data_IF_767875432669
#
_entry.id   IF_767875432669
#
_cell.length_a   1.000
_cell.length_b   1.000
_cell.length_c   1.000
_cell.angle_alpha   90.00
_cell.angle_beta   90.00
_cell.angle_gamma   90.00
#
_symmetry.space_group_name_H-M   'P 1'
#
loop_
_entity.id
_entity.type
_entity.pdbx_description
1 polymer ?
#
# COMPACT_ATOMS: atom_id res chain seq x y z
N UNK A 1 9.98 14.25 12.02
CA UNK A 1 9.70 15.22 11.13
C UNK A 1 8.19 14.59 10.24
N UNK A 2 7.12 14.84 10.52
CA UNK A 2 6.10 14.18 8.94
C UNK A 2 6.89 14.69 7.97
N UNK A 3 7.14 13.40 6.97
CA UNK A 3 6.96 14.02 5.56
C UNK A 3 5.44 14.18 5.44
N UNK A 4 6.05 15.72 4.64
CA UNK A 4 4.53 15.77 3.91
C UNK A 4 4.05 14.67 2.73
N UNK A 5 2.62 14.90 2.31
CA UNK A 5 2.68 14.18 1.42
C UNK A 5 3.19 14.99 -0.03
N UNK A 6 3.39 14.55 -1.25
CA UNK A 6 3.62 15.09 -2.30
C UNK A 6 2.09 15.55 -2.62
N UNK A 7 2.72 16.83 -2.81
CA UNK A 7 1.33 17.42 -3.56
C UNK A 7 -0.03 17.12 -4.14
N UNK A 8 1.50 16.40 -5.14
CA UNK A 8 0.63 15.56 -6.43
C UNK A 8 -1.05 14.72 -5.48
N UNK A 9 -0.55 14.17 -4.34
CA UNK A 9 -1.18 12.77 -3.75
C UNK A 9 -2.30 13.63 -2.55
N UNK A 10 -1.95 14.77 -2.19
CA UNK A 10 -2.83 15.40 -1.82
C UNK A 10 -4.09 16.12 -2.63
N UNK A 11 -3.92 16.13 -3.50
CA UNK A 11 -4.61 16.65 -4.90
C UNK A 11 -5.38 15.28 -5.41
N UNK A 12 -4.82 14.37 -5.35
CA UNK A 12 -5.32 12.89 -5.66
C UNK A 12 -6.36 12.45 -4.59
N UNK A 13 -5.82 12.74 -3.40
CA UNK A 13 -6.82 12.85 -2.09
C UNK A 13 -7.96 13.46 -2.29
N UNK A 14 -8.06 14.34 -2.04
CA UNK A 14 -8.82 15.59 -2.01
C UNK A 14 -10.15 15.17 -3.42
N UNK A 15 -9.40 15.15 -4.81
CA UNK A 15 -10.37 15.11 -5.74
C UNK A 15 -10.97 13.91 -5.37
N UNK A 16 -10.44 12.72 -5.12
CA UNK A 16 -10.96 11.23 -4.80
C UNK A 16 -11.97 10.97 -3.62
N UNK A 17 -11.75 11.85 -2.99
CA UNK A 17 -11.75 11.53 -1.00
C UNK A 17 -13.62 11.14 -0.70
N UNK A 18 -14.06 11.83 -1.60
CA UNK A 18 -15.61 11.02 -1.62
C UNK A 18 -15.98 9.51 -2.55
N UNK A 19 -14.98 9.29 -2.80
CA UNK A 19 -15.02 7.76 -3.33
C UNK A 19 -14.92 6.79 -2.17
N UNK A 20 -13.90 7.30 -1.40
CA UNK A 20 -13.26 6.93 -0.24
C UNK A 20 -13.88 6.76 0.93
N UNK A 21 -14.99 7.21 1.03
CA UNK A 21 -15.96 6.96 1.92
C UNK A 21 -17.24 5.89 2.28
N UNK A 22 -17.69 5.54 1.03
CA UNK A 22 -18.93 4.51 0.96
C UNK A 22 -17.96 3.30 0.89
N UNK A 23 -17.10 2.72 0.81
CA UNK A 23 -16.44 0.96 0.71
C UNK A 23 -15.44 0.85 -0.15
N UNK A 24 -14.32 0.94 0.70
CA UNK A 24 -12.85 1.00 0.38
C UNK A 24 -12.56 0.21 -1.15
N UNK A 25 -12.92 -1.31 -0.61
CA UNK A 25 -12.72 -1.98 -1.64
C UNK A 25 -13.35 -2.03 -3.10
N UNK A 26 -14.62 -1.38 -3.29
CA UNK A 26 -15.12 -1.18 -4.84
C UNK A 26 -14.93 -0.09 -5.04
N UNK A 27 -14.40 1.12 -4.12
CA UNK A 27 -13.92 2.30 -4.46
C UNK A 27 -12.58 2.51 -5.07
N UNK A 28 -11.82 1.48 -4.29
CA UNK A 28 -10.33 1.36 -4.94
C UNK A 28 -10.31 1.12 -6.51
N UNK A 29 -10.87 0.04 -6.47
CA UNK A 29 -11.19 -1.17 -8.13
C UNK A 29 -11.52 0.06 -9.17
N UNK A 30 -12.48 1.28 -8.96
CA UNK A 30 -12.79 2.28 -9.62
C UNK A 30 -11.58 3.43 -10.01
N UNK A 31 -11.11 3.83 -8.96
CA UNK A 31 -9.93 4.42 -8.46
C UNK A 31 -8.26 4.43 -9.18
N UNK A 32 -8.48 2.69 -9.42
CA UNK A 32 -7.50 1.93 -9.95
C UNK A 32 -7.32 2.06 -11.69
N UNK A 33 -9.01 1.80 -12.06
CA UNK A 33 -9.03 1.89 -13.45
C UNK A 33 -8.90 3.76 -13.73
N UNK A 34 -9.91 4.41 -12.97
CA UNK A 34 -8.83 5.71 -13.79
C UNK A 34 -7.85 5.92 -13.49
N UNK A 35 -7.11 5.51 -12.72
CA UNK A 35 -5.57 5.97 -12.85
C UNK A 35 -4.69 5.18 -13.85
N UNK A 36 -5.23 3.91 -14.38
CA UNK A 36 -4.63 3.06 -15.06
C UNK A 36 -5.16 4.13 -16.59
N UNK A 37 -6.20 4.38 -16.86
CA UNK A 37 -6.73 5.32 -17.96
C UNK A 37 -6.36 6.21 -18.29
N UNK A 38 -5.86 7.24 -17.18
CA UNK A 38 -5.19 8.57 -17.22
C UNK A 38 -3.34 8.03 -17.45
N UNK A 39 -2.91 6.91 -17.17
CA UNK A 39 -1.63 6.96 -17.18
C UNK A 39 -0.80 7.19 -16.46
N UNK A 40 -1.92 6.92 -14.75
CA UNK A 40 -1.02 7.48 -13.40
C UNK A 40 -1.18 6.39 -12.36
N UNK A 41 -0.94 5.13 -12.62
CA UNK A 41 -0.81 4.43 -12.12
C UNK A 41 -0.02 4.10 -10.34
N UNK A 42 0.81 4.80 -10.72
CA UNK A 42 2.07 4.59 -10.23
C UNK A 42 1.34 5.63 -8.67
N UNK A 43 0.80 6.84 -8.61
CA UNK A 43 0.08 7.80 -8.35
C UNK A 43 -1.15 6.69 -7.14
N UNK A 44 -1.70 5.60 -7.94
CA UNK A 44 -2.77 4.70 -6.89
C UNK A 44 -1.90 4.00 -6.11
N UNK A 45 -0.55 3.58 -6.40
CA UNK A 45 0.06 2.49 -5.63
C UNK A 45 0.64 3.32 -4.62
N UNK A 46 1.15 4.80 -4.22
CA UNK A 46 1.89 5.57 -3.97
C UNK A 46 0.38 5.46 -2.93
N UNK A 47 -0.43 5.77 -3.26
CA UNK A 47 -2.13 6.00 -2.16
C UNK A 47 -2.06 4.98 -1.62
N UNK A 48 -2.47 3.97 -1.80
CA UNK A 48 -2.39 2.43 -1.18
C UNK A 48 -1.36 2.26 -0.35
N UNK A 49 -0.45 2.30 -0.53
CA UNK A 49 0.78 2.51 0.20
C UNK A 49 0.55 3.69 2.05
N UNK A 50 0.53 4.57 1.11
CA UNK A 50 0.28 5.82 2.09
C UNK A 50 -0.51 5.47 3.24
N UNK A 51 -1.84 5.30 2.46
CA UNK A 51 -2.91 4.83 3.54
C UNK A 51 -2.72 3.22 4.37
N UNK A 52 -2.00 2.11 3.65
CA UNK A 52 -1.87 1.24 5.25
C UNK A 52 -0.81 1.84 5.71
N UNK A 53 0.08 2.51 5.54
CA UNK A 53 1.11 2.71 6.81
C UNK A 53 -0.10 3.74 8.08
N UNK A 54 -0.48 4.76 7.30
CA UNK A 54 -1.71 4.96 7.77
C UNK A 54 -3.13 4.90 8.84
N UNK A 55 -2.82 3.64 8.45
CA UNK A 55 -4.45 3.21 8.73
C UNK A 55 -4.05 2.55 10.21
N UNK A 56 -5.36 2.91 11.16
CA UNK A 56 -6.00 2.63 12.38
C UNK A 56 -6.85 1.93 12.91
N UNK A 57 -6.98 0.69 12.08
CA UNK A 57 -7.88 -0.31 12.53
C UNK A 57 -7.71 -1.82 11.45
N UNK A 58 -7.86 -2.60 12.04
CA UNK A 58 -7.78 -3.49 11.42
C UNK A 58 -8.66 -4.22 9.77
N UNK A 59 -9.55 -3.32 10.25
CA UNK A 59 -10.83 -3.46 9.09
C UNK A 59 -10.34 -2.63 7.97
N UNK A 60 -10.02 -1.48 7.72
CA UNK A 60 -9.04 -0.53 7.12
C UNK A 60 -8.22 -1.41 6.26
N UNK A 61 -7.21 -1.87 7.22
CA UNK A 61 -5.74 -2.49 6.97
C UNK A 61 -6.07 -3.96 5.82
N UNK A 62 -7.07 -4.59 6.42
CA UNK A 62 -7.72 -5.64 5.60
C UNK A 62 -8.22 -5.72 4.55
N UNK A 63 -8.88 -4.31 4.11
CA UNK A 63 -9.17 -3.86 2.98
C UNK A 63 -7.95 -3.25 2.06
N UNK A 64 -7.47 -2.27 2.42
CA UNK A 64 -6.44 -1.85 1.63
C UNK A 64 -5.44 -3.32 0.91
N UNK A 65 -5.53 -3.84 2.04
CA UNK A 65 -4.55 -5.52 1.60
C UNK A 65 -4.99 -6.04 0.55
N UNK A 66 -6.64 -6.55 0.78
CA UNK A 66 -7.20 -6.71 -0.22
C UNK A 66 -7.42 -6.52 -1.36
N UNK A 67 -8.22 -4.93 -1.52
CA UNK A 67 -8.82 -5.00 -2.73
C UNK A 67 -7.65 -3.84 -3.19
N UNK A 68 -6.35 -3.49 -2.84
CA UNK A 68 -5.42 -2.45 -3.51
C UNK A 68 -4.01 -3.31 -3.63
N UNK A 69 -3.40 -4.14 -2.41
CA UNK A 69 -2.36 -4.46 -2.25
C UNK A 69 -2.34 -5.59 -3.52
N UNK A 70 -2.96 -6.95 -2.78
CA UNK A 70 -3.03 -8.04 -3.37
C UNK A 70 -3.32 -8.30 -4.50
N UNK A 71 -4.35 -7.43 -5.42
CA UNK A 71 -4.66 -7.25 -6.49
C UNK A 71 -3.79 -6.53 -7.77
N UNK A 72 -2.81 -6.02 -7.19
CA UNK A 72 -2.25 -5.30 -8.22
C UNK A 72 -0.81 -4.85 -7.91
N UNK A 73 -0.19 -6.58 -6.94
CA UNK A 73 1.07 -6.34 -6.19
C UNK A 73 2.06 -6.14 -7.30
N UNK A 74 1.71 -7.58 -8.59
CA UNK A 74 2.16 -7.84 -9.34
C UNK A 74 2.66 -6.46 -10.78
N UNK A 75 2.35 -5.15 -10.73
CA UNK A 75 2.42 -3.66 -10.91
C UNK A 75 3.44 -2.85 -10.85
N UNK A 76 3.86 -3.39 -9.08
CA UNK A 76 4.77 -2.64 -8.68
C UNK A 76 5.90 -2.57 -9.03
N UNK A 77 7.16 -1.80 -8.58
CA UNK A 77 8.03 -1.43 -9.22
C UNK A 77 9.07 -1.55 -7.54
N UNK A 78 10.21 -2.19 -7.74
CA UNK A 78 11.42 -1.89 -6.69
C UNK A 78 10.77 -1.06 -5.54
N UNK A 79 10.50 0.64 -6.11
CA UNK A 79 10.29 1.94 -5.15
C UNK A 79 9.27 1.48 -4.39
N UNK A 80 8.37 1.37 -4.99
CA UNK A 80 6.93 1.25 -4.85
C UNK A 80 6.75 -0.45 -3.50
N UNK A 81 7.56 -1.47 -3.88
CA UNK A 81 7.51 -2.35 -2.72
C UNK A 81 8.28 -1.67 -1.75
N UNK A 82 9.43 -1.07 -1.73
CA UNK A 82 10.58 -0.99 -0.77
C UNK A 82 9.50 0.41 0.02
N UNK A 83 8.67 1.01 -0.55
CA UNK A 83 7.71 2.38 0.22
C UNK A 83 6.61 1.38 1.19
N UNK A 84 5.69 0.58 0.61
CA UNK A 84 5.30 -0.21 1.11
C UNK A 84 5.81 -1.21 2.43
N UNK A 85 7.03 -2.00 2.54
CA UNK A 85 8.06 -2.71 3.43
C UNK A 85 8.26 -1.52 4.40
N UNK A 86 8.78 -0.56 4.09
CA UNK A 86 8.63 0.14 5.02
C UNK A 86 7.45 1.18 5.57
N UNK A 87 6.49 1.32 4.64
CA UNK A 87 4.81 1.79 5.73
C UNK A 87 4.69 0.67 6.19
N UNK A 88 4.24 -0.61 6.36
CA UNK A 88 4.10 -1.90 6.96
C UNK A 88 4.90 -1.79 8.32
N UNK A 89 6.66 -1.83 8.44
CA UNK A 89 7.36 -1.77 9.32
C UNK A 89 7.11 -0.78 10.35
N UNK A 90 6.81 0.69 9.70
CA UNK A 90 6.60 1.56 10.74
C UNK A 90 5.20 1.80 11.30
N UNK A 91 4.31 0.49 11.30
CA UNK A 91 2.77 0.83 11.77
C UNK A 91 2.29 -0.23 12.73
N UNK A 92 2.27 -0.21 13.88
CA UNK A 92 2.17 -1.43 15.06
C UNK A 92 0.55 -1.92 14.65
N UNK A 93 0.10 -1.60 14.03
CA UNK A 93 -1.36 -2.16 13.87
C UNK A 93 -1.47 -2.87 12.69
N UNK A 94 -0.58 -2.74 11.61
CA UNK A 94 -0.71 -3.17 10.39
C UNK A 94 -0.08 -4.78 10.78
N UNK A 95 1.39 -4.96 11.34
CA UNK A 95 1.80 -5.82 11.57
C UNK A 95 1.40 -6.43 12.39
N UNK A 96 0.66 -6.36 13.89
CA UNK A 96 0.02 -6.77 14.70
C UNK A 96 -1.20 -7.88 14.40
N UNK A 97 -1.48 -7.54 12.78
CA UNK A 97 -2.81 -7.66 12.22
C UNK A 97 -2.39 -9.51 12.21
N UNK A 98 -3.03 -10.44 12.90
CA UNK A 98 -2.95 -11.68 12.64
C UNK A 98 -2.72 -12.75 11.42
N UNK A 99 -4.08 -11.92 10.17
CA UNK A 99 -3.95 -12.24 9.13
C UNK A 99 -2.98 -11.43 8.03
N UNK A 100 -2.35 -10.65 8.16
CA UNK A 100 -0.99 -10.01 7.22
C UNK A 100 -0.02 -11.45 7.16
N UNK A 101 -0.02 -11.91 7.49
CA UNK A 101 1.25 -12.80 7.63
C UNK A 101 1.24 -13.16 6.17
N UNK A 102 0.15 -13.90 5.65
CA UNK A 102 0.00 -13.96 3.83
C UNK A 102 0.06 -12.89 2.71
N UNK A 103 -0.26 -11.83 3.51
CA UNK A 103 -0.02 -11.17 2.55
C UNK A 103 1.78 -10.32 2.40
N UNK A 104 2.12 -10.61 3.57
CA UNK A 104 3.48 -10.46 4.03
C UNK A 104 4.44 -11.06 3.28
N UNK A 105 3.87 -12.37 3.03
CA UNK A 105 4.80 -13.21 1.93
C UNK A 105 4.35 -12.91 0.51
N UNK A 106 3.34 -12.89 0.04
CA UNK A 106 3.13 -11.73 -0.76
C UNK A 106 3.71 -10.73 -1.59
N UNK A 107 3.64 -9.83 -0.80
CA UNK A 107 5.28 -8.61 -0.93
C UNK A 107 6.28 -9.05 -0.96
N UNK A 108 6.90 -10.05 -0.03
CA UNK A 108 8.19 -10.32 0.06
C UNK A 108 8.98 -11.13 -1.13
N UNK A 109 7.65 -12.37 -1.62
CA UNK A 109 8.14 -12.61 -2.95
C UNK A 109 8.18 -11.98 -4.37
N UNK A 110 7.09 -11.02 -3.98
CA UNK A 110 7.26 -9.89 -4.88
C UNK A 110 8.56 -9.17 -4.79
N UNK A 111 9.01 -8.70 -3.67
CA UNK A 111 10.46 -8.24 -3.52
C UNK A 111 11.45 -8.48 -4.00
N UNK A 112 11.54 -10.05 -3.30
CA UNK A 112 12.44 -10.70 -3.87
C UNK A 112 12.55 -11.02 -5.57
N UNK A 113 11.68 -10.79 -6.07
CA UNK A 113 11.44 -11.47 -7.41
C UNK A 113 12.15 -9.84 -8.28
N UNK A 114 12.15 -9.03 -7.91
CA UNK A 114 12.50 -7.41 -8.12
C UNK A 114 13.78 -7.24 -7.49
N UNK A 115 14.40 -7.51 -6.45
CA UNK A 115 15.67 -7.46 -5.72
C UNK A 115 16.39 -8.53 -5.10
N UNK A 116 16.61 -9.59 -5.66
CA UNK A 116 16.99 -10.76 -4.21
C UNK A 116 17.87 -10.43 -3.54
N UNK A 117 18.66 -9.16 -3.27
CA UNK A 117 19.62 -8.74 -2.36
C UNK A 117 19.07 -7.73 -1.40
N UNK A 118 17.79 -7.56 -1.15
CA UNK A 118 17.08 -6.89 -0.49
C UNK A 118 17.30 -6.70 1.11
N UNK A 119 17.51 -5.91 1.53
CA UNK A 119 17.87 -6.06 2.71
C UNK A 119 16.63 -6.04 3.99
N UNK A 120 16.13 -6.95 4.49
CA UNK A 120 15.56 -7.11 5.52
C UNK A 120 15.66 -6.59 6.54
N UNK A 121 16.67 -7.05 7.11
CA UNK A 121 17.38 -6.62 8.79
C UNK A 121 17.23 -5.30 9.00
N UNK A 122 16.66 -4.42 8.12
CA UNK A 122 15.94 -2.98 8.03
C UNK A 122 14.62 -2.85 8.80
N UNK A 123 13.66 -4.06 8.65
CA UNK A 123 12.71 -4.05 8.55
C UNK A 123 12.04 -5.02 9.75
N UNK A 124 12.31 -5.09 11.02
CA UNK A 124 12.21 -6.16 12.36
C UNK A 124 10.43 -6.41 12.03
N UNK A 125 9.98 -5.56 11.94
CA UNK A 125 8.40 -5.47 12.18
C UNK A 125 8.04 -6.05 11.02
N UNK A 126 8.53 -5.72 9.87
CA UNK A 126 7.96 -7.08 8.68
C UNK A 126 7.48 -8.24 8.28
N UNK A 127 9.24 -8.24 9.25
CA UNK A 127 9.47 -10.01 9.17
C UNK A 127 9.27 -10.82 10.19
N UNK A 128 8.96 -10.02 11.44
CA UNK A 128 8.57 -10.78 12.39
C UNK A 128 7.35 -11.87 12.60
#
# INVERSE_FOLDING_TARGET
>A
MSKSLPEHIEYFIDKYSELYMTGFEDSFKEFWNKCTEEGIQSEAIALANYMLSKSSSYTETKIILNGAIRDYINEYSIDQITSLIEGINSNDQVYGYAYASSYFSIIKEKCDQLDSSFDYSKYPNFIS
#
